data_IF_514444987835
#
_entry.id   IF_514444987835
#
_cell.length_a   1.000
_cell.length_b   1.000
_cell.length_c   1.000
_cell.angle_alpha   90.00
_cell.angle_beta   90.00
_cell.angle_gamma   90.00
#
_symmetry.space_group_name_H-M   'P 1'
#
loop_
_entity.id
_entity.type
_entity.pdbx_description
1 polymer ?
#
# COMPACT_ATOMS: atom_id res chain seq x y z
N UNK A 1 -7.77 -22.21 -46.29
CA UNK A 1 -8.10 -21.95 -44.57
C UNK A 1 -8.69 -20.56 -44.84
N UNK A 2 -10.19 -20.60 -43.83
CA UNK A 2 -11.16 -19.66 -44.65
C UNK A 2 -10.93 -18.60 -43.44
N UNK A 3 -10.33 -17.53 -43.57
CA UNK A 3 -10.18 -16.36 -42.56
C UNK A 3 -11.65 -15.84 -42.39
N UNK A 4 -11.65 -16.67 -40.77
CA UNK A 4 -13.35 -16.21 -40.22
C UNK A 4 -12.73 -14.89 -40.05
N UNK A 5 -13.86 -14.16 -40.92
CA UNK A 5 -14.23 -12.14 -40.17
C UNK A 5 -14.78 -12.64 -39.08
N UNK A 6 -14.00 -11.98 -38.24
CA UNK A 6 -14.75 -11.77 -36.90
C UNK A 6 -15.45 -10.24 -37.10
N UNK A 7 -16.40 -10.13 -37.08
CA UNK A 7 -16.86 -8.74 -36.80
C UNK A 7 -16.66 -7.67 -35.79
N UNK A 8 -15.49 -7.16 -35.83
CA UNK A 8 -14.17 -6.31 -34.56
C UNK A 8 -15.35 -5.74 -34.40
N UNK A 9 -15.94 -4.67 -35.14
CA UNK A 9 -16.74 -3.44 -34.53
C UNK A 9 -18.19 -3.92 -33.15
N UNK A 10 -18.42 -5.08 -32.92
CA UNK A 10 -19.88 -5.16 -31.85
C UNK A 10 -18.84 -5.39 -30.56
N UNK A 11 -17.98 -6.56 -30.58
CA UNK A 11 -17.25 -7.31 -29.47
C UNK A 11 -16.22 -6.04 -28.91
N UNK A 12 -15.85 -5.35 -29.58
CA UNK A 12 -14.65 -4.05 -29.13
C UNK A 12 -15.38 -3.12 -28.50
N UNK A 13 -16.64 -2.65 -28.69
CA UNK A 13 -17.52 -1.28 -28.52
C UNK A 13 -17.82 -1.46 -27.06
N UNK A 14 -18.00 -2.71 -26.39
CA UNK A 14 -18.42 -2.82 -25.01
C UNK A 14 -17.40 -2.45 -24.28
N UNK A 15 -15.89 -2.97 -24.80
CA UNK A 15 -14.54 -3.21 -23.85
C UNK A 15 -14.37 -1.42 -24.36
N UNK A 16 -14.44 -0.51 -25.04
CA UNK A 16 -14.24 0.84 -25.42
C UNK A 16 -14.60 1.73 -24.57
N UNK A 17 -16.15 1.13 -24.38
CA UNK A 17 -16.97 1.89 -23.34
C UNK A 17 -17.42 1.71 -22.09
N UNK A 18 -16.60 0.99 -21.62
CA UNK A 18 -17.02 0.51 -19.98
C UNK A 18 -17.41 1.63 -19.35
N UNK A 19 -16.52 2.33 -19.04
CA UNK A 19 -17.02 3.76 -18.22
C UNK A 19 -17.97 4.15 -18.37
N UNK A 20 -18.81 4.22 -19.86
CA UNK A 20 -20.27 4.65 -20.19
C UNK A 20 -20.97 3.51 -19.29
N UNK A 21 -20.78 2.57 -19.42
CA UNK A 21 -21.75 1.09 -19.15
C UNK A 21 -21.77 1.07 -17.49
N UNK A 22 -21.11 1.86 -16.63
CA UNK A 22 -20.53 1.67 -15.31
C UNK A 22 -21.94 1.78 -14.63
N UNK A 23 -22.91 2.83 -15.16
CA UNK A 23 -24.17 3.56 -14.48
C UNK A 23 -25.26 2.06 -14.35
N UNK A 24 -24.70 1.52 -15.47
CA UNK A 24 -25.95 -0.03 -15.92
C UNK A 24 -25.49 -1.39 -15.10
N UNK A 25 -24.76 -1.08 -14.40
CA UNK A 25 -24.36 -2.49 -13.84
C UNK A 25 -25.75 -3.55 -12.87
N UNK A 26 -25.70 -4.49 -13.43
CA UNK A 26 -26.38 -5.45 -13.53
C UNK A 26 -28.10 -5.15 -14.01
N UNK A 27 -27.66 -4.96 -15.56
CA UNK A 27 -28.89 -4.31 -15.87
C UNK A 27 -28.30 -4.80 -17.34
N UNK A 28 -29.65 -5.30 -17.71
CA UNK A 28 -29.89 -5.56 -20.10
C UNK A 28 -29.75 -3.96 -20.50
N UNK A 29 -28.67 -4.00 -20.94
CA UNK A 29 -28.48 -2.99 -22.40
C UNK A 29 -28.82 -3.09 -23.45
N UNK A 30 -29.92 -2.39 -24.36
CA UNK A 30 -29.68 -2.20 -25.69
C UNK A 30 -28.58 -1.11 -26.36
N UNK A 31 -27.98 -0.90 -26.83
CA UNK A 31 -26.64 -0.14 -27.64
C UNK A 31 -26.49 -0.58 -28.91
N UNK A 32 -26.16 0.51 -29.74
CA UNK A 32 -25.14 0.45 -30.95
C UNK A 32 -23.98 0.68 -31.21
N UNK A 33 -23.47 1.45 -31.98
CA UNK A 33 -22.33 1.45 -32.19
C UNK A 33 -21.62 3.15 -31.30
N UNK A 34 -22.68 4.01 -31.08
CA UNK A 34 -22.65 5.32 -30.69
C UNK A 34 -22.79 5.71 -29.34
N UNK A 35 -24.14 4.91 -28.58
CA UNK A 35 -25.08 5.11 -27.18
C UNK A 35 -25.76 4.16 -26.87
N UNK A 36 -25.95 4.43 -25.91
CA UNK A 36 -27.28 2.80 -25.14
C UNK A 36 -28.29 3.86 -25.40
N UNK A 37 -29.13 2.73 -26.02
CA UNK A 37 -30.45 3.09 -26.06
C UNK A 37 -31.81 2.74 -25.34
N UNK A 38 -31.43 1.78 -24.83
CA UNK A 38 -32.29 0.93 -23.46
C UNK A 38 -31.98 0.71 -22.55
N UNK A 39 -32.38 0.55 -21.60
CA UNK A 39 -31.92 -0.33 -20.49
C UNK A 39 -33.05 -0.52 -19.38
N UNK A 40 -32.54 -2.13 -19.04
CA UNK A 40 -33.26 -2.44 -17.69
C UNK A 40 -33.42 -3.68 -16.92
N UNK A 41 -33.70 -3.59 -16.00
CA UNK A 41 -33.24 -4.90 -14.83
C UNK A 41 -33.40 -6.36 -15.40
N UNK A 42 -34.76 -6.79 -16.01
CA UNK A 42 -34.74 -7.98 -16.40
C UNK A 42 -34.32 -7.91 -18.46
N UNK A 43 -34.65 -9.03 -19.15
CA UNK A 43 -34.23 -8.74 -20.52
C UNK A 43 -36.17 -8.93 -21.04
N UNK A 44 -36.90 -9.40 -20.28
CA UNK A 44 -38.44 -9.04 -20.50
C UNK A 44 -38.42 -7.87 -20.75
N UNK A 45 -38.45 -6.67 -19.86
CA UNK A 45 -38.34 -5.57 -19.71
C UNK A 45 -37.57 -4.62 -20.58
N UNK A 46 -36.78 -4.72 -21.04
CA UNK A 46 -35.52 -4.60 -22.32
C UNK A 46 -36.45 -4.53 -23.69
N UNK A 47 -36.80 -5.69 -23.64
CA UNK A 47 -37.32 -5.97 -24.76
C UNK A 47 -38.92 -5.36 -24.88
N UNK A 48 -39.87 -5.25 -24.03
CA UNK A 48 -40.89 -4.52 -23.95
C UNK A 48 -40.57 -2.86 -24.44
N UNK A 49 -39.38 -2.05 -23.78
CA UNK A 49 -39.06 -0.83 -23.61
C UNK A 49 -38.39 -0.46 -25.34
N UNK A 50 -37.84 -1.84 -26.24
CA UNK A 50 -37.39 -1.52 -27.37
C UNK A 50 -38.66 -1.98 -28.17
N UNK A 51 -39.77 -2.95 -27.64
CA UNK A 51 -40.66 -2.49 -28.67
C UNK A 51 -41.36 -1.18 -28.77
N UNK A 52 -41.23 -0.52 -27.55
CA UNK A 52 -42.64 1.18 -26.95
C UNK A 52 -41.46 1.90 -27.76
N UNK A 53 -39.95 1.72 -27.87
CA UNK A 53 -39.53 3.00 -28.28
C UNK A 53 -39.05 2.62 -29.74
N UNK A 54 -39.92 1.46 -30.07
CA UNK A 54 -39.65 1.02 -32.13
C UNK A 54 -38.10 0.98 -32.35
N UNK A 55 -37.32 1.20 -31.55
CA UNK A 55 -35.82 0.69 -31.47
C UNK A 55 -35.60 -0.51 -32.79
N UNK A 56 -35.13 -0.08 -33.77
CA UNK A 56 -34.38 -1.16 -35.12
C UNK A 56 -33.34 -2.05 -34.92
N UNK A 57 -32.21 -0.98 -34.72
CA UNK A 57 -30.90 -1.01 -34.62
C UNK A 57 -30.28 -0.88 -33.17
N UNK A 58 -29.92 -2.46 -32.49
CA UNK A 58 -29.55 -2.32 -32.07
C UNK A 58 -28.84 -3.95 -31.64
N UNK A 59 -27.90 -4.08 -30.57
CA UNK A 59 -27.33 -5.18 -29.18
C UNK A 59 -27.85 -5.24 -28.30
N UNK A 60 -27.88 -6.47 -27.35
CA UNK A 60 -28.23 -6.63 -26.11
C UNK A 60 -26.83 -7.00 -25.52
N UNK A 61 -26.83 -6.47 -24.85
CA UNK A 61 -25.54 -6.95 -23.53
C UNK A 61 -26.07 -6.51 -21.78
N UNK A 62 -25.62 -7.83 -21.34
CA UNK A 62 -25.98 -7.84 -20.01
C UNK A 62 -24.54 -6.67 -19.10
N UNK A 63 -24.30 -6.08 -18.73
CA UNK A 63 -23.63 -5.27 -17.81
C UNK A 63 -22.91 -5.82 -16.48
N UNK A 64 -22.37 -7.04 -16.45
CA UNK A 64 -21.77 -7.71 -15.51
C UNK A 64 -21.28 -6.55 -14.44
N UNK A 65 -21.58 -6.62 -13.29
CA UNK A 65 -21.11 -5.58 -11.82
C UNK A 65 -19.75 -5.96 -11.92
N UNK A 66 -18.89 -7.36 -11.86
CA UNK A 66 -17.57 -7.10 -12.10
C UNK A 66 -16.78 -6.60 -13.06
N UNK A 67 -17.21 -6.26 -14.19
CA UNK A 67 -16.90 -5.55 -15.06
C UNK A 67 -15.67 -4.51 -14.59
N UNK A 68 -16.52 -3.65 -13.45
CA UNK A 68 -16.30 -2.27 -13.00
C UNK A 68 -15.09 -2.75 -11.40
N UNK A 69 -14.96 -4.38 -11.14
CA UNK A 69 -13.86 -4.36 -9.95
C UNK A 69 -13.05 -3.83 -10.53
N UNK A 70 -12.27 -3.36 -9.19
CA UNK A 70 -10.78 -2.75 -9.30
C UNK A 70 -10.11 -3.90 -9.48
N UNK A 71 -9.27 -3.79 -10.14
CA UNK A 71 -8.10 -4.97 -9.98
C UNK A 71 -7.47 -5.49 -9.13
N UNK A 72 -7.51 -6.31 -8.28
CA UNK A 72 -7.12 -6.84 -6.85
C UNK A 72 -5.20 -6.56 -7.15
N UNK A 73 -4.81 -5.48 -6.53
CA UNK A 73 -3.48 -5.11 -6.41
C UNK A 73 -2.74 -5.97 -5.62
N UNK A 74 -1.71 -6.96 -5.74
CA UNK A 74 -1.24 -7.83 -4.82
C UNK A 74 0.41 -6.93 -4.51
N UNK A 75 0.38 -6.40 -3.50
CA UNK A 75 1.74 -5.57 -3.51
C UNK A 75 2.98 -6.46 -2.72
N UNK A 76 4.03 -6.56 -3.66
CA UNK A 76 4.93 -7.43 -3.26
C UNK A 76 5.20 -7.48 -1.70
N UNK A 77 5.28 -8.36 -0.70
CA UNK A 77 5.52 -8.00 0.82
C UNK A 77 7.37 -8.60 0.61
N UNK A 78 8.04 -7.69 0.70
CA UNK A 78 9.65 -8.19 1.12
C UNK A 78 9.50 -8.45 2.36
N UNK A 79 9.64 -9.74 3.01
CA UNK A 79 10.41 -10.38 3.97
C UNK A 79 11.97 -9.95 3.88
N UNK A 80 12.29 -9.31 5.00
CA UNK A 80 13.96 -9.61 4.93
C UNK A 80 13.89 -10.23 5.42
N UNK A 81 15.31 -11.44 5.68
CA UNK A 81 15.73 -12.10 6.51
C UNK A 81 16.06 -11.95 7.90
N UNK A 82 15.57 -12.61 8.95
CA UNK A 82 16.32 -12.06 10.50
C UNK A 82 17.18 -12.87 10.66
N UNK A 83 18.85 -12.51 11.01
CA UNK A 83 19.30 -13.38 11.39
C UNK A 83 18.90 -13.87 12.34
N UNK A 84 18.99 -14.64 12.30
CA UNK A 84 18.78 -15.75 13.94
C UNK A 84 20.40 -15.52 14.62
N UNK A 85 20.73 -14.30 15.36
CA UNK A 85 21.98 -13.93 16.39
C UNK A 85 21.30 -15.18 17.75
N UNK A 86 22.42 -15.85 18.07
CA UNK A 86 22.04 -15.88 19.62
C UNK A 86 21.69 -15.17 20.61
N UNK A 87 20.91 -15.09 21.11
CA UNK A 87 20.69 -13.81 22.33
C UNK A 87 22.28 -14.32 22.76
N UNK A 88 22.77 -12.89 23.05
CA UNK A 88 23.57 -13.07 24.30
C UNK A 88 23.70 -11.54 24.75
N UNK A 89 23.05 -11.76 26.49
CA UNK A 89 23.06 -10.08 27.25
C UNK A 89 24.03 -9.24 26.97
N UNK A 90 24.94 -9.01 26.80
CA UNK A 90 26.42 -8.72 26.58
C UNK A 90 26.27 -8.04 25.32
N UNK A 91 26.53 -6.91 24.86
CA UNK A 91 26.72 -6.30 23.40
C UNK A 91 27.93 -5.18 23.48
N UNK A 92 28.55 -4.54 22.50
CA UNK A 92 29.56 -4.16 22.32
C UNK A 92 28.87 -2.70 21.91
N UNK A 93 28.91 -1.66 22.85
CA UNK A 93 28.71 -0.20 22.69
C UNK A 93 29.58 0.79 22.38
N UNK A 94 29.52 1.89 21.64
CA UNK A 94 30.67 2.80 21.32
C UNK A 94 29.58 3.64 22.39
N UNK A 95 30.33 4.39 22.91
CA UNK A 95 30.01 5.57 23.70
C UNK A 95 31.00 6.57 22.70
N UNK A 96 30.35 7.81 22.28
CA UNK A 96 30.70 8.79 21.80
C UNK A 96 30.48 9.92 22.80
N UNK A 97 31.47 10.44 23.31
CA UNK A 97 31.82 11.62 24.08
C UNK A 97 32.06 12.76 22.72
N UNK A 98 32.08 14.02 23.65
CA UNK A 98 32.43 15.55 22.96
C UNK A 98 33.89 15.34 22.14
N UNK A 99 34.70 14.59 22.53
CA UNK A 99 36.21 14.64 22.25
C UNK A 99 36.66 13.06 21.74
N UNK A 100 36.10 11.94 22.24
CA UNK A 100 36.41 10.86 22.69
C UNK A 100 35.54 10.02 22.61
N UNK A 101 35.67 8.53 21.09
CA UNK A 101 34.82 7.24 21.68
C UNK A 101 35.62 6.28 22.18
N UNK A 102 34.79 5.69 23.15
CA UNK A 102 35.44 4.31 23.63
C UNK A 102 34.25 3.27 23.57
N UNK A 103 34.97 2.22 23.16
CA UNK A 103 34.31 1.00 23.31
C UNK A 103 34.39 -0.02 24.13
N UNK A 104 32.50 -0.39 24.48
CA UNK A 104 32.48 -1.52 26.04
C UNK A 104 31.96 -2.20 25.88
N UNK A 105 31.66 -3.27 26.48
CA UNK A 105 30.79 -4.50 26.44
C UNK A 105 30.30 -4.39 27.39
N UNK A 106 28.84 -3.99 27.25
CA UNK A 106 27.42 -3.73 27.95
C UNK A 106 26.92 -4.96 28.07
N UNK A 107 25.69 -5.23 29.58
CA UNK A 107 24.71 -5.86 29.65
C UNK A 107 23.81 -5.27 29.45
N UNK A 108 22.35 -5.89 28.91
CA UNK A 108 21.15 -5.42 28.54
C UNK A 108 20.04 -5.79 29.51
N UNK A 109 20.26 -5.28 30.70
CA UNK A 109 19.28 -5.39 31.62
C UNK A 109 17.36 -4.81 31.68
N UNK A 110 16.52 -5.52 31.57
CA UNK A 110 15.45 -5.09 31.49
C UNK A 110 15.28 -4.81 33.03
N UNK A 111 15.59 -4.98 33.68
CA UNK A 111 15.34 -5.41 35.34
C UNK A 111 16.18 -4.09 36.48
N UNK A 112 17.16 -3.48 35.49
CA UNK A 112 18.19 -2.57 35.88
C UNK A 112 17.31 -1.10 36.70
N UNK A 113 16.39 -1.02 37.91
CA UNK A 113 15.77 -0.30 38.49
C UNK A 113 16.98 0.55 39.21
N UNK A 114 17.98 1.51 39.50
CA UNK A 114 18.63 1.88 40.19
C UNK A 114 19.89 1.39 41.01
N UNK A 115 21.12 1.71 40.13
CA UNK A 115 22.60 1.20 40.78
C UNK A 115 23.15 0.49 40.43
N UNK A 116 23.78 0.84 39.56
CA UNK A 116 25.62 0.48 38.88
C UNK A 116 25.41 0.84 37.47
N UNK A 117 26.23 1.58 37.06
CA UNK A 117 26.87 1.82 35.44
C UNK A 117 26.17 1.15 34.36
N UNK A 118 24.54 0.94 34.18
CA UNK A 118 24.07 0.36 32.98
C UNK A 118 23.27 1.65 32.39
N UNK A 119 23.45 2.43 31.48
CA UNK A 119 23.47 3.30 30.89
C UNK A 119 22.02 3.72 30.28
N UNK A 120 21.55 2.06 29.56
CA UNK A 120 20.61 2.04 28.81
C UNK A 120 19.40 1.65 29.38
N UNK A 121 18.84 2.60 29.51
CA UNK A 121 17.25 2.29 30.06
C UNK A 121 16.43 3.63 30.78
N UNK A 122 17.38 5.28 30.47
CA UNK A 122 16.63 6.15 31.30
C UNK A 122 15.87 6.90 30.33
N UNK A 123 15.01 7.71 30.82
CA UNK A 123 14.50 8.57 29.95
C UNK A 123 14.98 9.64 29.45
N UNK A 124 16.03 10.05 30.22
CA UNK A 124 17.14 11.24 30.32
C UNK A 124 17.60 10.88 29.18
N UNK A 125 18.25 9.71 28.52
CA UNK A 125 19.13 9.20 27.18
C UNK A 125 18.34 9.47 25.92
N UNK A 126 16.97 9.39 25.93
CA UNK A 126 16.37 9.48 25.00
C UNK A 126 15.97 11.19 24.69
N UNK A 127 16.06 11.78 26.00
CA UNK A 127 16.23 13.28 25.49
C UNK A 127 17.24 13.38 25.38
N UNK A 128 18.70 13.31 25.84
CA UNK A 128 20.01 13.76 25.32
C UNK A 128 20.55 13.35 24.14
N UNK A 129 19.89 11.97 23.60
CA UNK A 129 21.11 11.79 22.35
C UNK A 129 19.86 10.69 21.53
N UNK A 130 20.32 10.91 20.05
CA UNK A 130 19.37 10.19 18.66
C UNK A 130 19.96 8.73 19.34
N UNK A 131 19.61 7.15 19.22
CA UNK A 131 19.81 6.71 19.95
C UNK A 131 19.04 5.56 18.15
N UNK A 132 20.26 4.69 18.06
CA UNK A 132 19.85 4.11 16.77
C UNK A 132 20.37 2.31 17.09
N UNK A 133 20.03 1.65 16.89
CA UNK A 133 20.13 0.28 16.64
C UNK A 133 20.29 -0.04 14.77
N UNK A 134 21.86 0.05 14.86
CA UNK A 134 22.01 -1.33 13.79
C UNK A 134 22.18 -2.78 14.21
N UNK A 135 21.07 -3.45 13.29
CA UNK A 135 20.88 -4.74 13.28
C UNK A 135 22.10 -5.59 12.93
N UNK A 136 22.68 -5.13 11.94
CA UNK A 136 23.81 -5.99 10.44
C UNK A 136 24.66 -6.01 10.96
N UNK A 137 25.06 -4.94 12.25
CA UNK A 137 26.48 -4.98 12.46
C UNK A 137 26.82 -5.01 14.81
N UNK A 138 25.54 -5.68 14.79
CA UNK A 138 25.30 -5.68 16.04
C UNK A 138 25.45 -4.70 17.58
N UNK A 139 25.04 -3.45 16.76
CA UNK A 139 26.03 -2.02 17.44
C UNK A 139 24.88 -1.54 17.89
N UNK A 140 25.19 -0.68 18.96
CA UNK A 140 23.85 0.71 19.34
C UNK A 140 24.56 1.80 19.10
N UNK A 141 24.00 2.59 18.38
CA UNK A 141 24.72 3.76 18.38
C UNK A 141 24.69 5.10 19.57
N UNK A 142 25.05 5.82 19.89
CA UNK A 142 24.08 7.18 20.99
C UNK A 142 24.90 8.27 20.16
N UNK A 143 23.92 9.42 19.60
CA UNK A 143 24.30 10.33 19.60
C UNK A 143 23.87 11.82 20.07
N UNK A 144 24.85 12.46 20.68
CA UNK A 144 24.26 13.74 21.69
C UNK A 144 24.02 14.69 20.69
N UNK A 145 22.21 15.07 21.21
CA UNK A 145 21.66 16.42 19.98
C UNK A 145 22.58 17.45 20.71
N UNK A 146 22.56 18.35 19.73
CA UNK A 146 23.29 19.77 20.14
C UNK A 146 22.00 20.51 20.88
N UNK A 147 22.45 21.04 21.87
CA UNK A 147 21.53 21.77 22.43
C UNK A 147 22.07 23.32 21.83
N UNK A 148 21.24 23.50 20.90
CA UNK A 148 20.47 25.20 20.38
C UNK A 148 20.51 26.26 21.70
N UNK A 149 21.52 26.70 21.94
CA UNK A 149 21.85 27.76 23.46
C UNK A 149 21.65 29.27 22.18
N UNK A 150 20.33 29.15 22.53
CA UNK A 150 20.48 30.72 21.93
C UNK A 150 21.01 32.53 22.90
N UNK A 151 22.01 32.21 22.44
CA UNK A 151 22.19 33.85 23.04
C UNK A 151 21.42 34.75 22.97
N UNK A 152 20.89 35.47 23.68
CA UNK A 152 20.36 36.29 24.04
C UNK A 152 21.04 37.58 23.95
N UNK A 153 21.67 38.07 23.31
CA UNK A 153 22.41 39.37 23.38
C UNK A 153 21.68 40.31 24.16
N UNK A 154 22.28 40.52 25.41
CA UNK A 154 21.72 42.21 26.04
C UNK A 154 22.87 42.92 25.33
#
# INVERSE_FOLDING_TARGET
>A
MSKRIINDSIHNWVNNNRELLAPYKGQWVAHNANEVLASAPTGSALVQSIKDKKITNYTIVFVHPTWFAKPVRFLPIRFKTSKKHEWTPNYEVTIAGAAQHQTVEMLIDSGADEVSDIIIGREVIFDTFDVAFKQADEMIVFKKREVITNKINH
#
